data_IF_900799439504
#
_entry.id   IF_900799439504
#
_cell.length_a   1.000
_cell.length_b   1.000
_cell.length_c   1.000
_cell.angle_alpha   90.00
_cell.angle_beta   90.00
_cell.angle_gamma   90.00
#
_symmetry.space_group_name_H-M   'P 1'
#
loop_
_entity.id
_entity.type
_entity.pdbx_description
1 polymer ?
#
# COMPACT_ATOMS: atom_id res chain seq x y z
N UNK A 1 -14.38 25.84 12.91
CA UNK A 1 -12.97 26.13 12.47
C UNK A 1 -12.54 25.20 11.55
N UNK A 2 -12.08 26.05 10.55
CA UNK A 2 -11.95 25.36 8.79
C UNK A 2 -10.65 24.44 8.88
N UNK A 3 -10.86 23.57 9.10
CA UNK A 3 -9.73 22.09 8.78
C UNK A 3 -10.07 21.40 7.78
N UNK A 4 -9.07 20.42 7.44
CA UNK A 4 -8.95 19.47 6.24
C UNK A 4 -8.76 18.01 6.72
N UNK A 5 -9.52 17.01 6.31
CA UNK A 5 -8.96 15.87 6.39
C UNK A 5 -8.27 14.89 5.11
N UNK A 6 -6.96 14.60 5.58
CA UNK A 6 -6.70 13.61 4.76
C UNK A 6 -6.56 12.05 5.31
N UNK A 7 -6.85 11.03 4.45
CA UNK A 7 -7.33 9.48 4.77
C UNK A 7 -5.99 8.92 3.72
N UNK A 8 -5.87 7.82 4.56
CA UNK A 8 -5.19 7.04 3.42
C UNK A 8 -5.99 5.42 3.68
N UNK A 9 -6.29 4.74 3.13
CA UNK A 9 -6.63 3.72 3.66
C UNK A 9 -6.65 2.49 2.56
N UNK A 10 -5.91 1.16 3.06
CA UNK A 10 -5.51 0.32 2.39
C UNK A 10 -6.33 -0.90 3.02
N UNK A 11 -6.03 -1.89 2.57
CA UNK A 11 -6.48 -3.85 3.33
C UNK A 11 -5.89 -4.13 4.39
N UNK A 12 -5.10 -3.28 5.21
CA UNK A 12 -4.46 -3.51 6.69
C UNK A 12 -4.76 -2.07 7.16
N UNK A 13 -4.87 -1.32 7.34
CA UNK A 13 -5.15 -0.22 7.70
C UNK A 13 -6.14 0.96 7.44
N UNK A 14 -6.82 1.70 8.20
CA UNK A 14 -7.37 2.87 7.67
C UNK A 14 -6.54 4.06 8.25
N UNK A 15 -6.00 5.12 7.97
CA UNK A 15 -5.63 6.12 9.14
C UNK A 15 -6.22 7.54 8.49
N UNK A 16 -6.71 8.32 9.69
CA UNK A 16 -6.85 9.43 9.64
C UNK A 16 -6.23 10.89 9.72
N UNK A 17 -5.87 11.75 9.26
CA UNK A 17 -5.28 13.09 9.92
C UNK A 17 -6.09 14.26 9.48
N UNK A 18 -6.24 14.83 10.35
CA UNK A 18 -6.98 16.37 10.77
C UNK A 18 -5.81 17.46 10.87
N UNK A 19 -6.48 18.60 10.07
CA UNK A 19 -4.89 19.66 9.68
C UNK A 19 -5.88 20.67 9.95
N UNK A 20 -5.07 21.85 10.23
CA UNK A 20 -5.39 23.11 9.94
C UNK A 20 -5.51 23.66 8.72
N UNK A 21 -5.43 25.18 8.79
CA UNK A 21 -5.51 25.68 7.27
C UNK A 21 -4.09 25.95 6.70
N UNK A 22 -2.86 26.25 7.86
CA UNK A 22 -1.46 26.38 7.51
C UNK A 22 -1.07 24.72 7.51
N UNK A 23 -1.29 23.73 7.73
CA UNK A 23 -1.04 22.12 7.29
C UNK A 23 -0.56 21.48 8.78
N UNK A 24 -0.89 22.34 9.54
CA UNK A 24 -0.05 21.78 11.54
C UNK A 24 -1.16 19.88 11.36
N UNK A 25 -0.82 19.33 12.09
CA UNK A 25 -1.29 18.29 12.14
C UNK A 25 -2.17 18.09 13.67
N UNK A 26 -3.40 18.35 13.94
CA UNK A 26 -4.17 18.51 14.83
C UNK A 26 -4.65 17.28 15.71
N UNK A 27 -5.25 16.18 14.94
CA UNK A 27 -5.03 14.70 15.23
C UNK A 27 -5.16 13.38 14.14
N UNK A 28 -4.84 12.46 14.99
CA UNK A 28 -4.66 11.16 13.87
C UNK A 28 -5.42 10.16 14.63
N UNK A 29 -6.13 9.30 13.82
CA UNK A 29 -6.56 8.35 13.98
C UNK A 29 -6.77 7.12 13.09
N UNK A 30 -6.28 6.02 13.77
CA UNK A 30 -6.49 4.63 13.02
C UNK A 30 -7.63 3.85 13.14
N UNK A 31 -7.86 3.21 12.28
CA UNK A 31 -8.82 1.35 12.21
C UNK A 31 -8.42 0.59 11.76
N UNK A 32 -8.59 -0.49 11.66
CA UNK A 32 -9.07 -1.43 10.84
C UNK A 32 -9.06 -1.22 9.11
N UNK A 33 -8.45 -1.70 8.44
CA UNK A 33 -8.37 -1.18 6.88
C UNK A 33 -9.69 -1.98 6.67
N UNK A 34 -10.08 -1.52 5.09
CA UNK A 34 -10.90 -2.18 4.35
C UNK A 34 -10.62 -1.75 2.95
N UNK A 35 -10.39 -3.16 2.15
CA UNK A 35 -10.29 -2.33 0.77
C UNK A 35 -12.17 -2.12 0.00
N UNK A 36 -11.75 -1.08 -0.92
CA UNK A 36 -12.39 -0.68 -1.60
C UNK A 36 -13.22 -1.42 -2.76
N UNK A 37 -14.34 -2.18 -3.01
CA UNK A 37 -14.65 -3.55 -3.99
C UNK A 37 -16.10 -2.41 -4.08
N UNK A 38 -16.65 -2.65 -5.51
CA UNK A 38 -17.76 -2.04 -6.25
C UNK A 38 -19.02 -2.36 -5.59
N UNK A 39 -19.09 -3.66 -4.89
CA UNK A 39 -20.10 -4.39 -4.28
C UNK A 39 -20.21 -4.10 -2.94
N UNK A 40 -19.36 -3.49 -2.19
CA UNK A 40 -19.53 -3.60 -0.62
C UNK A 40 -18.75 -2.33 -0.60
N UNK A 41 -18.54 -1.00 -0.58
CA UNK A 41 -18.11 0.66 -0.40
C UNK A 41 -18.33 0.53 1.08
N UNK A 42 -19.58 0.15 1.88
CA UNK A 42 -19.99 0.54 2.91
C UNK A 42 -19.14 0.31 4.19
N UNK A 43 -17.98 -0.88 4.10
CA UNK A 43 -17.04 -1.63 4.94
C UNK A 43 -15.81 -0.42 4.65
N UNK A 44 -15.50 -0.22 3.53
CA UNK A 44 -14.62 0.99 3.57
C UNK A 44 -14.87 2.40 4.60
N UNK A 45 -16.29 2.43 3.65
CA UNK A 45 -17.07 4.05 3.99
C UNK A 45 -16.87 3.91 5.46
N UNK A 46 -17.14 2.94 6.41
CA UNK A 46 -17.16 2.98 7.86
C UNK A 46 -15.91 3.03 8.22
N UNK A 47 -14.87 2.36 7.83
CA UNK A 47 -13.50 2.54 8.23
C UNK A 47 -12.88 3.63 8.31
N UNK A 48 -13.15 4.71 7.10
CA UNK A 48 -12.70 6.26 6.98
C UNK A 48 -13.70 6.79 7.98
N UNK A 49 -14.77 6.64 8.21
CA UNK A 49 -15.50 7.29 9.05
C UNK A 49 -15.27 7.13 10.78
N UNK A 50 -14.95 5.89 11.03
CA UNK A 50 -14.44 5.83 12.35
C UNK A 50 -12.83 6.37 12.52
N UNK A 51 -11.79 5.82 11.07
CA UNK A 51 -10.46 6.77 11.32
C UNK A 51 -10.99 8.23 11.74
N UNK A 52 -11.82 8.71 11.20
CA UNK A 52 -12.02 10.29 11.26
C UNK A 52 -12.59 10.72 12.34
N UNK A 53 -13.80 9.95 12.87
CA UNK A 53 -13.85 9.88 14.64
C UNK A 53 -12.49 10.03 15.68
N UNK A 54 -12.30 9.37 15.52
CA UNK A 54 -10.73 8.92 16.32
C UNK A 54 -9.70 9.82 16.46
N UNK A 55 -9.63 10.72 15.08
CA UNK A 55 -9.06 11.78 14.53
C UNK A 55 -8.85 12.87 15.21
N UNK A 56 -10.38 13.09 15.48
CA UNK A 56 -11.38 14.36 16.32
C UNK A 56 -11.55 14.24 17.41
N UNK A 57 -11.54 12.57 17.97
CA UNK A 57 -11.44 12.75 19.61
C UNK A 57 -10.60 13.38 20.96
N UNK A 58 -9.50 13.65 20.30
CA UNK A 58 -8.34 14.64 21.17
C UNK A 58 -8.61 16.13 20.89
N UNK A 59 -9.26 16.64 19.86
CA UNK A 59 -9.51 18.14 19.05
C UNK A 59 -10.67 18.53 19.92
N UNK A 60 -10.48 19.71 19.48
CA UNK A 60 -11.61 20.71 19.54
C UNK A 60 -12.68 21.13 18.69
N UNK A 61 -12.43 20.14 17.34
CA UNK A 61 -12.97 19.98 16.28
C UNK A 61 -14.14 19.08 16.45
N UNK A 62 -15.11 19.06 15.30
CA UNK A 62 -16.07 18.07 15.30
C UNK A 62 -16.46 18.04 13.32
N UNK A 63 -16.76 16.78 13.42
CA UNK A 63 -17.55 16.99 12.04
C UNK A 63 -18.95 17.79 11.42
N UNK A 64 -18.78 18.26 10.37
CA UNK A 64 -18.07 17.91 9.39
C UNK A 64 -17.24 18.76 8.91
N UNK A 65 -15.94 17.95 8.47
CA UNK A 65 -14.97 19.05 8.14
C UNK A 65 -14.84 20.00 6.21
N UNK A 66 -14.26 20.68 6.49
CA UNK A 66 -14.46 21.48 5.33
C UNK A 66 -14.15 20.97 3.58
N UNK A 67 -13.30 20.04 4.18
CA UNK A 67 -12.71 18.95 3.21
C UNK A 67 -12.41 17.72 3.39
N UNK A 68 -12.53 16.42 2.79
CA UNK A 68 -11.90 14.97 3.17
C UNK A 68 -11.32 14.25 1.90
N UNK A 69 -10.06 14.11 1.75
CA UNK A 69 -9.43 13.56 0.46
C UNK A 69 -9.32 12.11 1.53
N UNK A 70 -9.64 11.34 0.28
CA UNK A 70 -9.14 9.96 0.88
C UNK A 70 -8.39 9.07 -0.55
N UNK A 71 -6.91 8.50 -0.03
CA UNK A 71 -6.49 7.73 -0.65
C UNK A 71 -6.95 6.86 -0.93
N UNK A 72 -7.36 5.78 -1.33
CA UNK A 72 -7.93 3.97 -1.12
C UNK A 72 -7.76 3.13 -2.01
N UNK A 73 -7.40 1.61 -1.20
CA UNK A 73 -6.64 1.17 -1.72
C UNK A 73 -8.28 0.04 -2.91
N UNK A 74 -8.31 -0.25 -4.28
CA UNK A 74 -9.22 -0.44 -4.86
C UNK A 74 -10.22 0.90 -5.50
N UNK A 75 -9.70 1.79 -5.35
CA UNK A 75 -10.73 3.13 -6.04
C UNK A 75 -9.87 3.29 -7.37
N UNK A 76 -9.09 2.34 -7.91
CA UNK A 76 -8.37 2.75 -9.36
C UNK A 76 -9.69 2.32 -10.30
N UNK A 77 -10.73 1.38 -10.11
CA UNK A 77 -11.71 1.90 -11.11
C UNK A 77 -12.85 2.77 -10.79
N UNK A 78 -13.41 3.43 -11.79
CA UNK A 78 -14.02 4.67 -11.52
C UNK A 78 -15.28 4.38 -11.38
N UNK A 79 -15.91 3.13 -11.26
CA UNK A 79 -17.22 2.73 -10.79
C UNK A 79 -17.29 2.29 -8.98
N UNK A 80 -16.06 2.08 -8.84
CA UNK A 80 -15.48 1.66 -7.41
C UNK A 80 -15.29 2.98 -6.44
N UNK A 81 -15.19 3.71 -7.26
CA UNK A 81 -14.54 4.94 -6.72
C UNK A 81 -15.56 5.89 -6.38
N UNK A 82 -16.74 6.15 -7.27
CA UNK A 82 -18.09 6.63 -7.24
C UNK A 82 -19.08 5.84 -6.43
N UNK A 83 -19.14 4.88 -6.05
CA UNK A 83 -19.65 4.21 -5.26
C UNK A 83 -19.18 4.48 -3.64
N UNK A 84 -18.17 4.39 -3.28
CA UNK A 84 -17.13 5.23 -1.97
C UNK A 84 -17.72 6.24 -2.12
N UNK A 85 -17.40 7.55 -2.71
CA UNK A 85 -17.43 8.36 -2.77
C UNK A 85 -19.02 8.51 -2.35
N UNK A 86 -19.82 8.36 -3.05
CA UNK A 86 -21.56 8.33 -2.89
C UNK A 86 -21.72 8.23 -1.14
N UNK A 87 -21.22 7.14 -0.84
CA UNK A 87 -21.74 6.35 0.65
C UNK A 87 -21.02 7.93 1.66
N UNK A 88 -19.79 8.27 1.20
CA UNK A 88 -19.07 9.23 2.38
C UNK A 88 -19.74 10.14 1.96
N UNK A 89 -20.51 10.79 1.04
CA UNK A 89 -21.04 11.97 0.98
C UNK A 89 -22.15 11.96 1.82
N UNK A 90 -22.76 10.82 1.70
CA UNK A 90 -24.64 10.41 2.66
C UNK A 90 -23.71 10.82 4.35
N UNK A 91 -22.37 10.41 4.52
CA UNK A 91 -21.98 10.16 6.04
C UNK A 91 -22.26 11.74 6.56
N UNK A 92 -21.78 12.20 5.76
CA UNK A 92 -21.66 13.82 6.01
C UNK A 92 -20.17 14.18 7.23
N UNK A 93 -19.20 13.21 6.82
CA UNK A 93 -18.14 13.43 7.12
C UNK A 93 -17.46 14.75 6.75
N UNK A 94 -17.55 15.00 5.70
CA UNK A 94 -17.23 16.60 4.95
C UNK A 94 -17.83 17.08 4.07
N UNK A 95 -18.04 18.58 4.03
CA UNK A 95 -18.73 19.15 2.99
C UNK A 95 -18.27 19.17 1.82
N UNK A 96 -17.24 18.88 1.57
CA UNK A 96 -16.32 18.08 0.16
C UNK A 96 -15.40 17.13 0.39
N UNK A 97 -15.64 15.55 -0.25
CA UNK A 97 -15.21 14.62 -0.59
C UNK A 97 -14.43 14.74 -1.95
N UNK A 98 -13.33 14.12 -2.01
CA UNK A 98 -12.68 13.78 -3.06
C UNK A 98 -11.87 12.36 -2.82
N UNK A 99 -11.99 11.38 -3.43
CA UNK A 99 -11.62 10.01 -3.78
C UNK A 99 -10.46 9.50 -4.44
N UNK A 100 -9.24 9.21 -4.21
CA UNK A 100 -8.20 8.82 -5.25
C UNK A 100 -7.83 7.44 -4.87
N UNK A 101 -6.37 7.10 -5.35
CA UNK A 101 -6.14 5.73 -5.06
C UNK A 101 -4.83 5.45 -3.72
N UNK A 102 -4.59 5.30 -3.06
CA UNK A 102 -4.00 5.05 -1.99
C UNK A 102 -2.42 5.67 -2.61
N UNK A 103 -2.17 4.70 -3.85
CA UNK A 103 -0.92 5.05 -4.17
C UNK A 103 -0.64 6.80 -4.35
N UNK A 104 -1.88 7.53 -4.87
CA UNK A 104 -1.53 8.53 -5.23
C UNK A 104 -1.75 9.65 -4.08
N UNK A 105 -2.39 8.94 -3.21
CA UNK A 105 -1.52 10.31 -1.94
C UNK A 105 -0.15 9.98 -1.15
N UNK A 106 0.02 8.74 -1.23
CA UNK A 106 1.16 8.39 -0.98
C UNK A 106 2.32 9.11 -1.91
N UNK A 107 1.93 9.14 -3.18
CA UNK A 107 3.06 9.46 -4.04
C UNK A 107 3.42 11.20 -4.18
N UNK A 108 1.87 12.04 -3.57
CA UNK A 108 1.86 13.36 -3.54
C UNK A 108 2.45 13.49 -2.16
N UNK A 109 2.26 12.91 -1.22
CA UNK A 109 3.46 13.05 0.16
C UNK A 109 4.66 12.85 -0.41
N UNK A 110 5.06 11.77 -0.67
CA UNK A 110 6.33 11.78 -1.37
C UNK A 110 7.14 13.25 -2.06
N UNK A 111 6.51 13.52 -3.06
CA UNK A 111 7.07 14.39 -4.31
C UNK A 111 6.01 15.76 -4.21
N UNK A 112 5.07 15.92 -3.54
CA UNK A 112 3.87 17.07 -4.48
C UNK A 112 3.15 16.83 -5.71
N UNK A 113 3.10 17.96 -6.35
CA UNK A 113 3.03 17.68 -7.94
C UNK A 113 4.46 17.61 -8.35
N UNK A 114 5.88 17.41 -8.08
CA UNK A 114 6.61 17.33 -8.76
C UNK A 114 6.82 15.86 -9.52
N UNK A 115 7.80 15.78 -10.08
CA UNK A 115 8.12 14.52 -11.34
C UNK A 115 9.00 13.38 -10.11
N UNK A 116 8.93 12.02 -10.54
CA UNK A 116 9.28 11.03 -9.49
C UNK A 116 9.02 9.85 -9.76
N UNK A 117 9.57 8.84 -9.11
CA UNK A 117 8.95 6.93 -9.66
C UNK A 117 8.96 7.06 -7.88
N UNK A 118 7.60 5.95 -7.49
CA UNK A 118 7.46 5.16 -6.41
C UNK A 118 7.20 3.89 -6.53
N UNK A 119 8.17 2.70 -6.30
CA UNK A 119 7.37 1.85 -5.95
C UNK A 119 7.39 1.48 -4.63
N UNK A 120 5.91 1.09 -5.08
CA UNK A 120 5.05 -0.10 -3.69
C UNK A 120 5.05 -1.75 -3.39
N UNK A 121 5.49 -1.58 -2.33
CA UNK A 121 5.29 -3.33 -1.89
C UNK A 121 4.81 -3.66 -0.63
N UNK A 122 3.51 -4.31 -0.34
CA UNK A 122 2.84 -4.52 1.09
C UNK A 122 1.80 -6.00 0.60
N UNK A 123 0.56 -5.43 0.89
CA UNK A 123 -0.26 -6.88 0.78
C UNK A 123 0.10 -7.18 -1.23
N UNK A 124 0.24 -5.97 -1.48
CA UNK A 124 0.61 -6.18 -3.44
C UNK A 124 1.16 -5.66 -3.39
N UNK A 125 1.45 -5.29 -4.81
CA UNK A 125 2.30 -4.21 -5.46
C UNK A 125 2.32 -3.46 -6.55
N UNK A 126 3.00 -1.86 -6.96
CA UNK A 126 2.66 -1.28 -8.14
C UNK A 126 4.22 -0.56 -7.97
N UNK A 127 4.23 -0.27 -9.27
CA UNK A 127 5.42 1.00 -9.34
C UNK A 127 4.61 2.20 -10.53
N UNK A 128 5.03 3.17 -9.49
CA UNK A 128 4.29 4.25 -9.99
C UNK A 128 4.80 6.00 -10.89
N UNK A 129 5.01 6.36 -11.64
CA UNK A 129 5.55 7.71 -11.98
C UNK A 129 4.45 9.03 -12.51
N UNK A 130 5.28 10.27 -12.04
CA UNK A 130 5.11 11.21 -12.84
C UNK A 130 6.12 12.17 -13.74
N UNK A 131 6.05 12.33 -14.36
CA UNK A 131 6.62 12.83 -15.99
C UNK A 131 6.85 13.97 -15.49
N UNK A 132 7.71 14.86 -15.68
CA UNK A 132 7.84 16.45 -15.25
C UNK A 132 6.84 16.83 -16.45
N UNK A 133 5.84 16.60 -17.58
CA UNK A 133 4.80 16.75 -18.06
C UNK A 133 3.74 16.64 -17.64
N UNK A 134 3.42 16.40 -16.01
CA UNK A 134 2.98 15.81 -15.40
C UNK A 134 1.83 14.05 -15.93
N UNK A 135 1.89 13.89 -16.72
CA UNK A 135 1.89 12.55 -17.13
C UNK A 135 2.00 11.84 -16.17
N UNK A 136 1.13 10.69 -15.76
CA UNK A 136 1.16 9.33 -14.95
C UNK A 136 1.33 8.47 -15.33
N UNK A 137 2.07 7.51 -15.05
CA UNK A 137 2.15 5.92 -15.45
C UNK A 137 2.70 4.77 -14.82
N UNK A 138 2.04 4.01 -14.70
CA UNK A 138 2.21 2.92 -13.78
C UNK A 138 2.46 1.17 -14.13
N UNK A 139 3.25 0.43 -14.05
CA UNK A 139 3.66 -0.70 -13.89
C UNK A 139 3.11 -1.55 -12.95
N UNK A 140 2.23 -3.15 -13.30
CA UNK A 140 2.20 -3.53 -12.53
C UNK A 140 0.89 -2.95 -11.87
N UNK A 141 0.15 -3.58 -10.30
CA UNK A 141 -0.73 -3.15 -10.01
C UNK A 141 -2.28 -4.03 -10.46
N UNK A 142 -1.78 -5.19 -11.30
CA UNK A 142 -2.79 -5.42 -11.84
C UNK A 142 -3.77 -6.84 -10.58
N UNK A 143 -3.37 -6.68 -9.66
CA UNK A 143 -3.65 -7.50 -8.43
C UNK A 143 -3.91 -9.01 -8.95
N UNK A 144 -3.71 -9.33 -7.51
CA UNK A 144 -3.45 -10.97 -7.42
C UNK A 144 -3.27 -12.24 -8.23
N UNK A 145 -4.27 -11.98 -8.90
CA UNK A 145 -4.71 -13.10 -10.11
C UNK A 145 -3.27 -13.31 -11.28
N UNK A 146 -2.96 -11.90 -11.69
CA UNK A 146 -2.11 -11.90 -13.18
C UNK A 146 -1.18 -10.44 -12.79
N UNK A 147 -0.88 -10.56 -11.61
CA UNK A 147 0.31 -9.63 -11.03
C UNK A 147 0.72 -9.57 -9.62
N UNK A 148 0.58 -8.67 -9.35
CA UNK A 148 1.25 -8.60 -7.69
C UNK A 148 2.86 -9.19 -7.40
N UNK A 149 3.40 -9.25 -8.52
CA UNK A 149 5.07 -9.45 -8.25
C UNK A 149 5.59 -8.49 -7.26
N UNK A 150 6.59 -9.34 -6.41
CA UNK A 150 7.29 -8.63 -5.42
C UNK A 150 6.46 -8.45 -3.96
N UNK A 151 5.08 -8.35 -4.35
CA UNK A 151 4.01 -8.28 -3.18
C UNK A 151 4.21 -9.14 -2.09
N UNK A 152 4.00 -8.85 -0.60
CA UNK A 152 3.51 -10.22 0.33
C UNK A 152 2.57 -11.05 0.08
N UNK A 153 1.82 -11.10 -1.06
CA UNK A 153 1.12 -11.79 -1.22
C UNK A 153 1.63 -13.03 -1.94
N UNK A 154 2.36 -12.57 -3.04
CA UNK A 154 3.61 -14.06 -3.56
C UNK A 154 4.29 -14.64 -2.81
N UNK A 155 4.79 -13.71 -1.71
CA UNK A 155 5.35 -14.34 -1.24
C UNK A 155 5.36 -15.49 -0.19
N UNK A 156 4.20 -14.99 0.37
CA UNK A 156 3.33 -16.28 1.04
C UNK A 156 2.52 -17.53 0.19
N UNK A 157 2.04 -17.13 -1.20
CA UNK A 157 1.70 -17.85 -1.85
C UNK A 157 2.71 -18.95 -2.38
N UNK A 158 4.12 -18.77 -2.41
CA UNK A 158 5.61 -19.15 -2.68
C UNK A 158 5.67 -19.62 -1.98
N UNK A 159 6.18 -19.66 -0.56
CA UNK A 159 5.73 -20.12 1.09
C UNK A 159 4.65 -21.24 1.11
N UNK A 160 3.71 -21.19 0.40
CA UNK A 160 2.50 -22.20 0.54
C UNK A 160 2.69 -23.30 -0.29
N UNK A 161 3.34 -22.69 -1.77
CA UNK A 161 3.39 -23.07 -2.77
C UNK A 161 4.54 -25.03 -3.05
N UNK A 162 5.96 -23.49 -1.90
CA UNK A 162 6.82 -25.03 -1.21
C UNK A 162 6.36 -25.59 -0.50
N UNK A 163 5.62 -25.89 0.44
CA UNK A 163 5.33 -26.37 1.54
C UNK A 163 4.71 -27.67 0.78
N UNK A 164 3.80 -27.54 0.04
CA UNK A 164 2.89 -28.30 -1.07
C UNK A 164 4.12 -29.94 -1.68
N UNK A 165 5.12 -28.60 -2.39
CA UNK A 165 5.88 -29.25 -3.14
C UNK A 165 7.14 -30.20 -1.94
N UNK A 166 7.48 -29.47 -1.20
CA UNK A 166 8.32 -30.45 -0.15
C UNK A 166 7.46 -31.77 0.45
N UNK A 167 5.98 -31.40 0.86
CA UNK A 167 5.28 -32.52 1.44
C UNK A 167 5.30 -34.05 0.02
N UNK A 168 5.09 -33.46 -1.03
CA UNK A 168 5.02 -34.75 -2.27
C UNK A 168 6.69 -35.04 -3.07
N UNK A 169 7.71 -34.47 -2.33
CA UNK A 169 8.87 -35.19 -2.11
C UNK A 169 9.42 -34.05 -3.91
N UNK A 170 8.73 -33.07 -4.16
CA UNK A 170 9.18 -32.31 -5.59
C UNK A 170 9.91 -31.47 -5.41
N UNK A 171 9.86 -31.00 -3.66
CA UNK A 171 11.45 -30.02 -3.19
C UNK A 171 11.72 -30.85 -2.16
N UNK A 172 13.42 -30.10 -1.53
CA UNK A 172 13.61 -30.32 -0.50
C UNK A 172 12.61 -29.83 1.27
N UNK A 173 13.11 -30.47 2.63
CA UNK A 173 12.05 -30.27 3.42
C UNK A 173 12.55 -28.65 4.08
N UNK A 174 11.92 -27.97 4.68
CA UNK A 174 11.80 -26.36 4.31
C UNK A 174 11.38 -26.71 6.04
N UNK A 175 11.89 -25.92 6.95
CA UNK A 175 11.43 -24.73 8.15
C UNK A 175 9.96 -24.67 8.09
N UNK A 176 9.72 -24.04 6.64
CA UNK A 176 8.18 -23.31 6.70
C UNK A 176 7.17 -24.17 6.89
N UNK A 177 7.38 -25.35 7.05
CA UNK A 177 5.80 -26.46 6.63
C UNK A 177 5.40 -26.50 7.87
N UNK A 178 6.11 -26.60 9.42
CA UNK A 178 6.27 -26.78 10.56
C UNK A 178 5.97 -25.26 11.41
N UNK A 179 6.41 -24.10 10.76
CA UNK A 179 6.08 -22.90 11.00
C UNK A 179 5.14 -22.50 10.84
N UNK A 180 4.63 -22.69 9.68
CA UNK A 180 3.10 -22.18 9.06
C UNK A 180 2.05 -22.64 9.28
N UNK A 181 2.21 -24.17 9.56
CA UNK A 181 1.46 -25.03 10.03
C UNK A 181 0.59 -24.49 11.40
N UNK A 182 1.84 -24.66 11.87
CA UNK A 182 1.22 -23.71 13.80
C UNK A 182 0.81 -22.85 13.54
N UNK A 183 1.36 -21.98 12.98
CA UNK A 183 0.59 -20.12 12.77
C UNK A 183 -0.69 -20.45 12.63
N UNK A 184 -1.03 -21.19 11.77
CA UNK A 184 -2.30 -21.23 11.25
C UNK A 184 -3.73 -22.40 12.12
N UNK A 185 -2.89 -23.09 12.67
CA UNK A 185 -3.55 -24.04 14.21
C UNK A 185 -3.92 -25.07 13.20
N UNK A 186 -3.34 -25.34 12.08
CA UNK A 186 -3.71 -26.85 11.21
C UNK A 186 -2.27 -27.99 11.45
N UNK A 187 -3.18 -29.29 11.69
CA UNK A 187 -2.26 -30.28 11.60
C UNK A 187 -2.09 -30.97 11.11
N UNK A 188 -2.08 -30.74 9.73
CA UNK A 188 -1.42 -31.33 8.44
C UNK A 188 -1.45 -30.18 7.15
N UNK A 189 -0.53 -30.52 6.55
CA UNK A 189 -0.33 -29.89 5.14
C UNK A 189 -1.89 -30.03 4.10
N UNK A 190 -2.61 -30.91 4.48
CA UNK A 190 -3.71 -31.22 3.44
C UNK A 190 -4.75 -29.98 3.89
N UNK A 191 -4.38 -29.67 5.55
CA UNK A 191 -5.30 -28.57 6.01
C UNK A 191 -5.02 -27.21 5.42
N UNK A 192 -4.09 -26.69 4.49
CA UNK A 192 -3.93 -25.81 3.48
C UNK A 192 -5.00 -25.75 2.73
N UNK A 193 -5.21 -26.76 1.85
CA UNK A 193 -6.35 -26.09 1.02
C UNK A 193 -7.60 -26.07 1.66
N UNK A 194 -7.84 -26.37 2.57
CA UNK A 194 -9.55 -25.45 3.34
C UNK A 194 -8.99 -24.35 3.73
N UNK A 195 -8.00 -23.67 3.90
CA UNK A 195 -7.54 -22.61 4.46
C UNK A 195 -7.20 -21.83 3.12
N UNK A 196 -6.85 -21.96 2.06
CA UNK A 196 -6.16 -21.23 1.06
C UNK A 196 -7.49 -20.71 0.54
N UNK A 197 -8.92 -21.55 0.59
CA UNK A 197 -9.95 -21.67 -0.19
C UNK A 197 -10.80 -20.48 0.43
N UNK A 198 -10.41 -19.94 1.91
CA UNK A 198 -11.30 -19.02 1.96
C UNK A 198 -9.95 -17.79 3.07
N UNK A 199 -8.97 -18.31 2.24
CA UNK A 199 -8.55 -16.80 3.44
C UNK A 199 -7.95 -15.96 2.30
N UNK A 200 -8.27 -14.61 3.15
CA UNK A 200 -8.04 -13.21 2.15
C UNK A 200 -6.38 -12.86 1.72
N UNK A 201 -6.31 -11.92 0.78
CA UNK A 201 -4.98 -11.98 0.57
C UNK A 201 -4.12 -11.50 1.63
N UNK A 202 -4.78 -10.68 2.11
CA UNK A 202 -3.94 -10.16 3.50
C UNK A 202 -3.78 -10.80 4.18
N UNK A 203 -4.25 -12.01 4.79
CA UNK A 203 -3.80 -13.20 6.06
C UNK A 203 -3.08 -14.03 5.25
N UNK A 204 -3.12 -14.19 3.57
CA UNK A 204 -1.63 -14.50 3.28
C UNK A 204 -0.38 -14.22 2.85
N UNK A 205 -0.33 -12.48 2.92
CA UNK A 205 0.56 -11.83 2.93
C UNK A 205 0.91 -11.97 4.15
N UNK A 206 0.27 -11.93 5.48
CA UNK A 206 0.59 -11.54 6.92
C UNK A 206 1.26 -13.09 7.18
N UNK A 207 2.25 -14.05 6.39
CA UNK A 207 2.33 -14.84 6.23
C UNK A 207 4.16 -14.44 6.36
N UNK A 208 4.45 -13.25 5.71
CA UNK A 208 5.89 -13.02 5.38
C UNK A 208 6.80 -12.51 6.01
N UNK A 209 6.18 -12.35 8.09
CA UNK A 209 7.42 -12.40 8.86
C UNK A 209 7.75 -13.89 9.11
N UNK A 210 7.11 -14.94 9.44
CA UNK A 210 7.54 -16.19 9.42
C UNK A 210 8.56 -16.50 8.20
N UNK A 211 8.06 -16.46 7.02
CA UNK A 211 9.32 -16.44 5.76
C UNK A 211 10.22 -15.87 6.21
N UNK A 212 10.20 -14.45 6.43
CA UNK A 212 12.07 -13.37 6.77
C UNK A 212 12.60 -14.03 7.89
N UNK A 213 11.87 -14.31 9.21
CA UNK A 213 12.37 -15.46 9.83
C UNK A 213 13.50 -16.54 10.10
N UNK A 214 12.47 -17.07 8.68
CA UNK A 214 13.03 -18.51 8.64
C UNK A 214 14.53 -18.10 7.33
N UNK A 215 14.55 -17.59 6.60
CA UNK A 215 15.16 -16.90 5.53
C UNK A 215 16.17 -16.45 6.04
N UNK A 216 16.33 -15.45 7.58
CA UNK A 216 17.16 -15.32 8.41
C UNK A 216 17.83 -16.46 9.97
N UNK A 217 17.30 -17.72 9.77
CA UNK A 217 17.46 -18.56 9.84
C UNK A 217 18.56 -19.46 9.18
N UNK A 218 18.76 -19.04 7.78
CA UNK A 218 19.23 -19.81 6.54
C UNK A 218 18.56 -20.80 6.07
N UNK A 219 17.19 -20.56 6.26
CA UNK A 219 16.55 -21.75 5.29
C UNK A 219 16.73 -21.48 4.19
N UNK A 220 17.00 -22.15 2.71
CA UNK A 220 17.24 -21.94 1.51
C UNK A 220 16.14 -21.59 0.54
N UNK A 221 15.26 -22.34 1.09
CA UNK A 221 13.49 -22.42 0.66
C UNK A 221 12.94 -20.90 0.81
N UNK A 222 13.15 -20.21 2.06
CA UNK A 222 13.12 -18.32 2.22
C UNK A 222 13.63 -18.08 1.77
N UNK A 223 14.98 -18.11 1.63
CA UNK A 223 15.86 -16.89 1.32
C UNK A 223 15.37 -16.91 -0.67
N UNK A 224 15.11 -18.16 -1.28
CA UNK A 224 14.73 -18.07 -2.62
C UNK A 224 13.36 -17.77 -3.43
N UNK A 225 12.83 -17.32 -2.05
CA UNK A 225 11.28 -16.82 -2.01
C UNK A 225 11.32 -15.76 -1.89
N UNK A 226 12.13 -14.97 -0.88
CA UNK A 226 12.83 -13.42 -0.77
C UNK A 226 13.22 -12.68 -1.83
N UNK A 227 14.05 -13.56 -2.55
CA UNK A 227 15.14 -12.89 -3.79
C UNK A 227 13.75 -13.59 -5.13
N UNK A 228 12.71 -14.01 -5.36
CA UNK A 228 11.68 -14.11 -6.54
C UNK A 228 11.17 -12.90 -6.28
N UNK A 229 10.79 -12.09 -4.73
CA UNK A 229 10.09 -11.39 -4.85
C UNK A 229 10.92 -9.84 -5.45
N UNK A 230 12.06 -9.84 -4.78
CA UNK A 230 13.17 -8.60 -4.95
C UNK A 230 13.24 -8.71 -6.95
N UNK A 231 13.30 -9.71 -7.10
CA UNK A 231 13.46 -9.97 -8.68
C UNK A 231 11.98 -9.12 -9.29
N UNK A 232 10.72 -9.47 -9.13
CA UNK A 232 9.77 -8.42 -8.75
C UNK A 232 9.55 -7.15 -9.30
N UNK A 233 9.94 -6.83 -7.87
CA UNK A 233 10.37 -5.46 -7.71
C UNK A 233 11.29 -5.09 -8.09
N UNK A 234 12.13 -5.55 -8.88
CA UNK A 234 13.36 -4.58 -9.65
C UNK A 234 12.70 -4.42 -10.99
N UNK A 235 12.33 -5.66 -11.51
CA UNK A 235 11.54 -5.51 -12.44
C UNK A 235 10.15 -4.43 -13.03
N UNK A 236 9.66 -4.18 -11.52
CA UNK A 236 8.71 -3.28 -11.65
C UNK A 236 9.63 -1.52 -12.01
N UNK A 237 10.63 -1.55 -11.25
CA UNK A 237 11.47 -0.48 -11.30
C UNK A 237 12.32 -0.18 -12.79
N UNK A 238 12.44 -1.27 -13.04
CA UNK A 238 13.51 -1.44 -14.71
C UNK A 238 12.53 -0.63 -16.19
N UNK A 239 11.07 -1.33 -15.85
CA UNK A 239 10.19 -1.29 -16.89
C UNK A 239 9.66 0.28 -16.52
N UNK A 240 9.38 0.65 -15.54
CA UNK A 240 8.69 1.97 -15.12
C UNK A 240 9.69 3.15 -15.50
N UNK A 241 10.93 3.02 -15.29
CA UNK A 241 12.04 3.76 -15.52
C UNK A 241 12.02 3.59 -16.90
N UNK A 242 12.25 2.77 -17.86
CA UNK A 242 12.18 2.71 -19.44
C UNK A 242 10.96 3.82 -19.92
N UNK A 243 9.35 3.41 -19.45
CA UNK A 243 8.41 3.82 -19.80
C UNK A 243 8.12 5.16 -19.34
N UNK A 244 8.43 5.29 -18.30
CA UNK A 244 8.21 6.87 -17.89
C UNK A 244 9.73 8.12 -18.84
N UNK A 245 10.48 7.43 -18.96
CA UNK A 245 11.48 8.21 -19.54
C UNK A 245 11.30 8.63 -20.82
N UNK A 246 11.90 9.72 -21.46
CA UNK A 246 13.12 10.40 -21.38
C UNK A 246 13.50 11.08 -19.85
N UNK A 247 14.42 11.18 -19.03
CA UNK A 247 14.63 11.82 -17.94
C UNK A 247 15.87 13.14 -18.27
N UNK A 248 15.52 14.02 -19.00
CA UNK A 248 16.61 14.45 -19.91
C UNK A 248 17.22 15.83 -19.19
N UNK A 249 16.63 16.29 -17.85
CA UNK A 249 17.36 17.01 -17.20
C UNK A 249 17.95 16.25 -15.72
N UNK A 250 17.27 15.73 -15.17
CA UNK A 250 17.80 14.92 -14.24
C UNK A 250 17.35 13.61 -13.80
N UNK A 251 17.83 12.64 -13.52
CA UNK A 251 17.54 11.28 -13.10
C UNK A 251 15.86 11.16 -12.06
N UNK A 252 15.24 10.15 -12.37
CA UNK A 252 14.11 10.39 -11.46
C UNK A 252 14.62 9.93 -10.07
N UNK A 253 14.22 11.09 -8.53
CA UNK A 253 14.08 10.26 -8.18
C UNK A 253 13.11 9.20 -7.36
N UNK A 254 13.92 8.18 -6.21
CA UNK A 254 12.34 6.92 -6.51
C UNK A 254 12.29 7.11 -5.05
N UNK A 255 11.03 7.17 -4.39
CA UNK A 255 10.32 6.84 -3.09
C UNK A 255 10.17 5.04 -3.04
N UNK A 256 10.07 4.90 -1.98
CA UNK A 256 9.61 3.00 -1.42
C UNK A 256 8.56 3.74 -0.43
N UNK A 257 7.58 2.99 -0.85
CA UNK A 257 5.98 2.46 0.10
C UNK A 257 6.05 1.03 -0.07
N UNK A 258 4.73 0.83 1.54
CA UNK A 258 4.61 -0.37 1.50
C UNK A 258 5.14 -1.23 2.53
N UNK A 259 4.94 -1.95 3.15
CA UNK A 259 5.35 -2.64 4.84
C UNK A 259 6.17 -3.61 4.26
N UNK A 260 6.75 -3.83 2.95
CA UNK A 260 8.09 -4.69 2.91
C UNK A 260 9.17 -3.68 2.42
N UNK A 261 8.77 -2.40 2.12
CA UNK A 261 9.79 -1.46 1.53
C UNK A 261 10.34 -0.02 2.19
N UNK A 262 9.37 0.38 3.10
CA UNK A 262 9.57 0.91 4.13
C UNK A 262 10.97 0.67 5.06
N UNK A 263 11.15 1.72 5.76
CA UNK A 263 12.23 1.83 6.61
C UNK A 263 12.14 0.55 7.77
N UNK A 264 13.24 -0.38 7.85
CA UNK A 264 12.99 -1.75 8.34
C UNK A 264 12.02 -2.34 8.24
N UNK A 265 11.66 -2.53 6.51
CA UNK A 265 10.82 -3.49 5.84
C UNK A 265 12.05 -4.63 5.36
N UNK A 266 11.45 -6.27 5.53
CA UNK A 266 12.32 -7.21 4.90
C UNK A 266 12.80 -6.92 3.77
N UNK A 267 12.35 -6.50 2.50
CA UNK A 267 12.97 -5.85 1.17
C UNK A 267 13.98 -4.64 0.83
N UNK A 268 13.61 -3.73 2.40
CA UNK A 268 14.48 -2.15 2.32
C UNK A 268 15.43 -2.52 1.67
N UNK A 269 16.61 -3.16 2.29
CA UNK A 269 17.94 -3.09 2.05
C UNK A 269 18.52 -3.42 0.86
N UNK A 270 17.95 -4.71 0.18
CA UNK A 270 17.92 -5.32 -0.44
C UNK A 270 17.61 -4.09 -2.35
N UNK A 271 16.36 -3.95 -1.65
CA UNK A 271 15.98 -2.35 -3.00
C UNK A 271 16.74 -1.11 -3.08
N UNK A 272 16.56 -0.70 -1.81
CA UNK A 272 17.95 0.01 -2.33
C UNK A 272 19.41 0.12 -2.87
N UNK A 273 19.68 -1.24 -2.66
CA UNK A 273 21.05 -1.95 -3.44
C UNK A 273 20.33 -1.49 -4.82
N UNK A 274 19.36 -2.59 -5.09
CA UNK A 274 19.18 -2.18 -6.32
C UNK A 274 18.58 -0.88 -7.38
N UNK A 275 17.90 -0.15 -6.19
CA UNK A 275 17.74 1.25 -7.07
C UNK A 275 19.43 1.91 -6.99
N UNK A 276 20.22 1.89 -6.39
CA UNK A 276 21.52 2.23 -6.33
C UNK A 276 22.41 1.95 -7.42
N UNK A 277 22.12 0.30 -7.77
CA UNK A 277 22.89 0.11 -9.58
C UNK A 277 22.37 0.36 -10.49
N UNK A 278 21.28 0.95 -10.05
CA UNK A 278 20.97 1.96 -11.62
C UNK A 278 21.32 3.83 -11.58
N UNK A 279 22.13 3.70 -10.55
CA UNK A 279 22.43 5.36 -10.05
C UNK A 279 21.26 6.20 -9.75
N UNK A 280 20.20 5.60 -9.27
CA UNK A 280 18.98 7.00 -9.14
C UNK A 280 18.74 7.07 -8.00
N UNK A 281 18.97 8.27 -7.51
CA UNK A 281 18.37 8.59 -6.02
C UNK A 281 17.53 8.20 -5.12
N UNK A 282 17.24 8.14 -4.07
CA UNK A 282 16.22 7.82 -3.40
C UNK A 282 15.79 8.91 -2.04
N UNK A 283 15.11 8.99 -2.26
CA UNK A 283 13.84 9.84 -0.87
C UNK A 283 14.25 8.98 0.44
N UNK A 284 14.78 9.94 1.19
CA UNK A 284 15.27 9.25 2.02
C UNK A 284 14.63 9.50 3.25
N UNK A 285 13.51 9.14 2.99
CA UNK A 285 11.93 9.25 4.16
C UNK A 285 11.27 8.10 3.66
N UNK A 286 10.30 7.80 4.59
CA UNK A 286 8.64 7.09 4.34
C UNK A 286 7.92 8.13 3.84
N UNK A 287 7.44 7.83 3.14
CA UNK A 287 5.84 8.77 3.27
C UNK A 287 4.71 8.46 3.95
N UNK A 288 3.91 9.64 4.46
CA UNK A 288 2.56 9.46 5.38
C UNK A 288 1.64 9.78 4.20
N UNK A 289 0.89 8.60 3.67
CA UNK A 289 -0.19 9.29 2.66
C UNK A 289 -1.09 9.53 3.32
N UNK A 290 -1.56 9.85 4.52
CA UNK A 290 -2.38 10.30 5.17
C UNK A 290 -2.26 12.13 5.56
N UNK A 291 -0.77 12.28 5.76
CA UNK A 291 -0.72 13.67 4.99
C UNK A 291 -0.65 14.18 3.95
N UNK A 292 -0.07 13.16 2.89
CA UNK A 292 -0.17 13.93 1.41
C UNK A 292 -1.87 13.86 0.93
N UNK A 293 -2.71 13.14 1.56
CA UNK A 293 -4.38 13.44 1.35
C UNK A 293 -4.41 14.47 2.02
N UNK A 294 -4.54 15.11 3.37
CA UNK A 294 -4.58 16.29 3.57
C UNK A 294 -3.58 17.41 3.06
N UNK A 295 -2.76 17.48 2.54
CA UNK A 295 -2.05 18.22 1.82
C UNK A 295 -2.96 18.46 0.01
N UNK A 296 -3.11 17.32 -0.42
CA UNK A 296 -4.17 17.66 -1.77
C UNK A 296 -5.53 18.36 -1.22
N UNK A 297 -6.16 17.97 -0.28
CA UNK A 297 -7.24 18.57 0.44
C UNK A 297 -7.35 20.01 0.32
N UNK A 298 -5.89 20.31 1.30
CA UNK A 298 -5.99 21.82 1.57
C UNK A 298 -5.82 22.46 0.14
N UNK A 299 -4.84 22.35 -0.86
CA UNK A 299 -4.55 22.70 -2.39
C UNK A 299 -6.37 23.08 -2.87
N UNK A 300 -6.96 21.95 -2.80
CA UNK A 300 -7.91 22.07 -3.63
C UNK A 300 -9.24 22.93 -2.64
N UNK A 301 -8.73 23.30 -1.58
CA UNK A 301 -9.76 23.73 -0.63
C UNK A 301 -9.73 25.16 -1.17
N UNK A 302 -8.19 25.63 -1.16
CA UNK A 302 -7.79 27.00 -1.53
C UNK A 302 -7.92 27.42 -2.89
N UNK A 303 -7.86 26.76 -4.02
CA UNK A 303 -8.29 26.79 -5.28
C UNK A 303 -10.15 27.23 -5.85
N UNK A 304 -10.58 26.61 -4.81
CA UNK A 304 -11.81 27.21 -4.77
C UNK A 304 -12.57 28.32 -3.95
N UNK A 305 -11.54 29.11 -3.41
CA UNK A 305 -11.53 30.60 -2.79
C UNK A 305 -11.00 31.28 -3.62
N UNK A 306 -10.50 31.40 -4.84
CA UNK A 306 -10.13 32.09 -5.81
C UNK A 306 -11.12 31.97 -6.96
#
# INVERSE_FOLDING_TARGET
MNFAIGVDGGGTWTRAVVVDQDGHELGRGETEGAVVTTHEPEAAAEAVRQAVDRALVNTSLSAPGDILWAGLSGAGNDEARTAIEDVLVKSHVAEKIVVSTDVEVAFHDAFGFGPGIMLVAGTGSIAWARRPDGTVVRVGGWGQHIGDEGSGYQIGMDALRCITRAEDGRDGPTALRDTILRHLGLEDVQGLVGWIGIASKREIAALVPLITQAAAQDDPASKGILELAIQGCRRHLEAIFEISGPWVDQPPVVALWGGLLRSGGPLHDEILRVVGDYGLEILVRDPDPALGAARLALEQGLSNRQ
#
